data_IF_724210252066
#
_entry.id   IF_724210252066
#
_cell.length_a   1.000
_cell.length_b   1.000
_cell.length_c   1.000
_cell.angle_alpha   90.00
_cell.angle_beta   90.00
_cell.angle_gamma   90.00
#
_symmetry.space_group_name_H-M   'P 1'
#
loop_
_entity.id
_entity.type
_entity.pdbx_description
1 polymer ?
#
# COMPACT_ATOMS: atom_id res chain seq x y z
N UNK A 1 7.19 16.39 -14.11
CA UNK A 1 7.60 15.75 -12.93
C UNK A 1 9.03 14.90 -13.00
N UNK A 2 9.73 14.99 -14.12
CA UNK A 2 10.60 14.15 -14.71
C UNK A 2 11.64 13.98 -13.10
N UNK A 3 12.05 12.70 -12.87
CA UNK A 3 12.76 12.85 -11.78
C UNK A 3 12.79 13.16 -10.49
N UNK A 4 11.23 14.06 -10.13
CA UNK A 4 10.48 13.79 -8.76
C UNK A 4 9.56 12.91 -8.40
N UNK A 5 9.22 11.91 -9.41
CA UNK A 5 8.74 11.14 -8.13
C UNK A 5 9.88 9.72 -7.12
N UNK A 6 9.07 10.11 -6.17
CA UNK A 6 9.62 8.20 -5.46
C UNK A 6 8.44 7.63 -5.45
N UNK A 7 8.61 5.83 -5.64
CA UNK A 7 8.15 4.81 -5.53
C UNK A 7 8.57 3.51 -5.05
N UNK A 8 8.23 2.64 -4.16
CA UNK A 8 8.69 1.43 -3.22
C UNK A 8 8.56 0.37 -4.82
N UNK A 9 10.36 -0.04 -4.21
CA UNK A 9 10.39 -1.30 -5.45
C UNK A 9 9.30 -2.56 -5.07
N UNK A 10 8.93 -3.03 -6.29
CA UNK A 10 7.44 -3.99 -5.83
C UNK A 10 8.36 -5.11 -5.56
N UNK A 11 9.86 -5.46 -6.32
CA UNK A 11 10.62 -6.72 -5.55
C UNK A 11 11.04 -6.85 -4.14
N UNK A 12 11.16 -5.76 -3.46
CA UNK A 12 11.02 -5.15 -2.36
C UNK A 12 10.26 -4.96 -1.34
N UNK A 13 9.22 -4.18 -1.50
CA UNK A 13 8.00 -4.04 -0.64
C UNK A 13 6.63 -4.47 -1.15
N UNK A 14 6.09 -4.61 0.16
CA UNK A 14 4.56 -5.20 -0.48
C UNK A 14 3.95 -4.54 -0.93
N UNK A 15 3.89 -3.59 -0.57
CA UNK A 15 2.91 -2.06 -0.87
C UNK A 15 3.72 -1.30 -2.26
N UNK A 16 4.99 -2.07 -2.73
CA UNK A 16 5.27 -1.67 -4.17
C UNK A 16 4.44 -2.93 -5.30
N UNK A 17 4.82 -3.88 -4.42
CA UNK A 17 3.83 -5.16 -5.36
C UNK A 17 2.24 -4.47 -5.50
N UNK A 18 1.70 -4.43 -4.59
CA UNK A 18 0.57 -4.48 -4.09
C UNK A 18 -0.26 -3.29 -4.95
N UNK A 19 1.15 -1.94 -5.28
CA UNK A 19 -0.22 -1.07 -6.40
C UNK A 19 0.72 -1.42 -7.88
N UNK A 20 1.59 -2.16 -8.28
CA UNK A 20 1.43 -2.73 -9.25
C UNK A 20 0.72 -3.93 -9.99
N UNK A 21 -0.07 -4.82 -8.91
CA UNK A 21 -0.80 -5.70 -8.99
C UNK A 21 -2.29 -5.09 -9.23
N UNK A 22 -2.34 -4.25 -8.34
CA UNK A 22 -3.56 -3.33 -8.62
C UNK A 22 -3.66 -2.45 -10.56
N UNK A 23 -2.75 -2.28 -10.84
CA UNK A 23 -2.33 -1.53 -12.48
C UNK A 23 -2.69 -2.48 -13.14
N UNK A 24 -2.15 -3.53 -12.77
CA UNK A 24 -2.50 -4.50 -13.95
C UNK A 24 -3.61 -5.79 -13.65
N UNK A 25 -4.65 -5.41 -12.93
CA UNK A 25 -6.01 -5.94 -12.72
C UNK A 25 -6.69 -4.88 -13.03
N UNK A 26 -6.47 -4.15 -12.70
CA UNK A 26 -7.59 -2.79 -13.03
C UNK A 26 -7.46 -2.16 -14.80
N UNK A 27 -6.39 -1.89 -15.16
CA UNK A 27 -6.03 -1.25 -16.54
C UNK A 27 -5.91 -2.35 -17.84
N UNK A 28 -5.06 -3.75 -17.20
CA UNK A 28 -4.76 -5.07 -18.20
C UNK A 28 -3.33 -4.45 -18.57
N UNK A 29 -3.21 -6.01 -18.83
CA UNK A 29 -1.45 -6.44 -18.61
C UNK A 29 -0.76 -5.28 -19.73
N UNK A 30 -1.00 -5.22 -20.87
CA UNK A 30 -0.27 -4.35 -21.92
C UNK A 30 -0.23 -2.84 -21.44
N UNK A 31 -1.18 -2.17 -21.13
CA UNK A 31 -1.95 -1.10 -20.61
C UNK A 31 -1.00 -0.39 -19.54
N UNK A 32 -0.76 -1.73 -18.49
CA UNK A 32 -0.08 -1.13 -17.11
C UNK A 32 1.06 -1.83 -17.04
N UNK A 33 1.73 -1.90 -18.20
CA UNK A 33 3.43 -1.92 -18.42
C UNK A 33 3.99 -0.91 -19.39
N UNK A 34 2.76 -0.50 -19.91
CA UNK A 34 3.30 0.75 -20.93
C UNK A 34 3.08 2.13 -19.89
N UNK A 35 2.05 1.55 -19.36
CA UNK A 35 1.95 3.34 -18.20
C UNK A 35 3.15 3.30 -17.37
N UNK A 36 3.63 1.86 -16.72
CA UNK A 36 4.66 1.89 -15.58
C UNK A 36 5.91 2.43 -16.64
N UNK A 37 6.21 2.32 -17.41
CA UNK A 37 7.34 2.40 -18.46
C UNK A 37 7.46 4.05 -18.64
N UNK A 38 6.05 4.09 -18.79
CA UNK A 38 6.27 5.68 -19.09
C UNK A 38 6.50 6.90 -17.28
N UNK A 39 5.97 6.40 -16.85
CA UNK A 39 5.92 6.77 -14.92
C UNK A 39 7.55 6.75 -14.86
N UNK A 40 7.92 4.97 -15.23
CA UNK A 40 9.66 5.30 -14.84
C UNK A 40 10.49 6.34 -14.81
N UNK A 41 10.25 7.07 -16.45
CA UNK A 41 10.90 7.91 -17.04
C UNK A 41 10.73 9.34 -15.84
N UNK A 42 9.64 9.33 -15.35
CA UNK A 42 9.55 10.41 -13.93
C UNK A 42 10.16 10.21 -12.58
N UNK A 43 10.91 8.95 -12.31
CA UNK A 43 11.05 8.46 -11.04
C UNK A 43 12.21 8.69 -10.55
N UNK A 44 12.50 8.99 -9.81
CA UNK A 44 14.06 9.58 -8.97
C UNK A 44 14.64 8.26 -8.66
N UNK A 45 13.49 7.43 -7.96
CA UNK A 45 14.24 6.34 -7.62
C UNK A 45 13.51 5.52 -6.66
N UNK A 46 13.47 4.25 -6.90
CA UNK A 46 12.77 3.39 -6.10
C UNK A 46 12.93 2.84 -4.75
N UNK A 47 12.44 2.50 -3.48
CA UNK A 47 12.94 2.55 -2.34
C UNK A 47 12.52 1.13 -2.11
N UNK A 48 12.88 0.31 -0.69
CA UNK A 48 13.00 -0.89 -0.11
C UNK A 48 11.55 -0.63 0.49
N UNK A 49 11.05 0.48 1.36
CA UNK A 49 10.08 1.00 2.30
C UNK A 49 9.01 1.49 1.63
N UNK A 50 7.77 0.79 1.69
CA UNK A 50 6.46 1.51 1.67
C UNK A 50 6.34 2.86 1.75
N UNK A 51 6.95 2.96 3.19
CA UNK A 51 6.31 4.54 3.87
C UNK A 51 7.51 5.68 3.20
N UNK A 52 8.79 5.04 3.08
CA UNK A 52 9.61 6.04 2.97
C UNK A 52 8.75 7.26 2.14
N UNK A 53 8.60 6.82 0.72
CA UNK A 53 8.06 7.85 -0.63
C UNK A 53 7.27 9.28 -0.05
N UNK A 54 6.34 8.68 1.32
CA UNK A 54 5.67 9.87 1.38
C UNK A 54 6.49 10.81 2.54
N UNK A 55 7.61 10.16 3.19
CA UNK A 55 8.16 10.87 4.21
C UNK A 55 9.16 12.15 3.24
N UNK A 56 9.54 10.97 2.46
CA UNK A 56 10.48 12.30 1.10
C UNK A 56 9.86 13.22 0.68
N UNK A 57 8.21 12.88 0.33
CA UNK A 57 7.40 13.92 -0.35
C UNK A 57 7.22 15.18 0.81
N UNK A 58 7.47 14.73 2.45
CA UNK A 58 6.91 15.32 3.31
C UNK A 58 8.14 16.61 3.53
N UNK A 59 9.23 15.83 3.35
CA UNK A 59 10.22 16.53 2.90
C UNK A 59 11.12 17.24 2.40
N UNK A 60 9.90 17.78 1.06
CA UNK A 60 10.40 18.25 0.21
C UNK A 60 11.37 17.85 -1.12
N UNK A 61 11.91 16.11 -0.27
CA UNK A 61 13.07 15.91 -1.28
C UNK A 61 12.51 15.42 -2.89
N UNK A 62 11.35 15.39 -2.46
CA UNK A 62 10.42 14.48 -4.05
C UNK A 62 8.80 15.29 -4.14
N UNK A 63 8.85 15.73 -5.53
CA UNK A 63 7.53 16.20 -5.30
C UNK A 63 6.15 15.28 -5.18
N UNK A 64 6.56 14.36 -5.20
CA UNK A 64 5.26 13.01 -5.55
C UNK A 64 5.86 11.83 -4.81
N UNK A 65 5.22 11.31 -3.95
CA UNK A 65 5.36 9.97 -3.48
C UNK A 65 4.22 8.88 -3.69
N UNK A 66 4.63 7.93 -3.97
CA UNK A 66 3.84 6.79 -4.46
C UNK A 66 3.62 5.86 -3.31
N UNK A 67 2.69 5.53 -2.08
CA UNK A 67 3.37 5.39 -0.77
C UNK A 67 1.67 4.96 -0.19
N UNK A 68 1.71 4.55 0.89
CA UNK A 68 0.73 4.01 2.19
C UNK A 68 0.21 5.52 2.45
N UNK A 69 -1.32 5.46 1.69
CA UNK A 69 -2.04 6.58 2.42
C UNK A 69 -1.95 7.07 4.03
N UNK A 70 -2.29 5.82 4.83
CA UNK A 70 -2.06 6.18 6.40
C UNK A 70 -1.29 6.64 6.52
N UNK A 71 -0.07 6.46 6.51
CA UNK A 71 1.62 7.12 6.38
C UNK A 71 1.63 8.63 6.24
N UNK A 72 1.08 8.69 4.93
CA UNK A 72 0.80 10.08 4.59
C UNK A 72 -0.19 11.25 4.95
N UNK A 73 -1.04 10.40 5.32
CA UNK A 73 -2.83 11.05 7.31
C UNK A 73 -1.52 11.33 7.83
N UNK A 74 -0.61 10.59 8.57
CA UNK A 74 -0.11 10.72 9.91
C UNK A 74 0.82 11.37 9.72
N UNK A 75 1.63 11.58 8.72
CA UNK A 75 2.08 13.00 8.41
C UNK A 75 2.06 14.08 8.48
N UNK A 76 0.80 14.02 7.84
CA UNK A 76 -0.31 15.46 7.24
C UNK A 76 -0.50 16.09 8.84
N UNK A 77 -0.83 14.91 9.30
CA UNK A 77 -1.76 15.34 11.01
C UNK A 77 -0.04 15.56 11.77
N UNK A 78 0.84 15.53 11.95
CA UNK A 78 2.18 16.01 12.45
C UNK A 78 2.48 17.25 11.68
N UNK A 79 2.29 17.48 10.60
CA UNK A 79 2.14 18.54 10.48
C UNK A 79 3.13 18.99 9.18
N UNK A 80 3.31 18.20 8.60
CA UNK A 80 4.19 17.61 7.22
C UNK A 80 3.44 18.52 5.45
N UNK A 81 3.53 19.25 5.16
CA UNK A 81 3.09 20.20 4.32
C UNK A 81 2.39 19.03 2.43
N UNK A 82 1.80 18.03 3.58
CA UNK A 82 1.37 16.97 2.26
C UNK A 82 0.25 17.19 1.83
N UNK A 83 -0.42 16.80 0.50
CA UNK A 83 -1.77 16.68 0.08
C UNK A 83 -1.36 14.88 -0.09
N UNK A 84 -2.63 14.18 0.65
CA UNK A 84 -2.90 12.78 0.90
C UNK A 84 -3.67 13.06 -0.72
N UNK A 85 -3.64 11.92 -1.63
CA UNK A 85 -4.39 11.84 -2.95
C UNK A 85 -4.71 10.18 -2.71
N UNK A 86 -5.78 9.86 -3.05
CA UNK A 86 -6.14 8.76 -3.47
C UNK A 86 -7.17 8.41 -4.97
N UNK A 87 -6.13 8.13 -6.06
CA UNK A 87 -7.02 8.48 -7.20
C UNK A 87 -7.88 6.97 -7.68
N UNK A 88 -8.80 7.10 -8.36
CA UNK A 88 -9.51 5.88 -8.40
C UNK A 88 -9.11 4.67 -9.04
N UNK A 89 -9.32 3.38 -8.20
CA UNK A 89 -8.56 2.61 -9.04
C UNK A 89 -6.59 2.33 -7.72
N UNK A 90 -6.63 2.69 -6.44
CA UNK A 90 -5.76 2.47 -5.91
C UNK A 90 -5.75 1.06 -5.48
N UNK A 91 -4.35 0.48 -4.97
CA UNK A 91 -4.27 -0.87 -5.08
C UNK A 91 -4.79 -1.03 -3.26
N UNK A 92 -5.11 -2.07 -2.43
CA UNK A 92 -5.43 -2.38 -1.40
C UNK A 92 -4.90 -3.54 -0.75
N UNK A 93 -4.85 -3.83 0.40
CA UNK A 93 -4.86 -5.49 0.93
C UNK A 93 -5.13 -5.32 2.49
N UNK A 94 -5.87 -6.03 2.97
CA UNK A 94 -5.87 -6.75 4.41
C UNK A 94 -4.66 -7.34 4.99
N UNK A 95 -4.29 -6.70 6.03
CA UNK A 95 -3.42 -7.70 6.71
C UNK A 95 -3.41 -9.24 7.38
N UNK A 96 -2.66 -10.31 7.57
CA UNK A 96 -3.20 -11.33 7.92
C UNK A 96 -2.65 -11.51 9.12
N UNK A 97 -2.79 -12.42 9.48
CA UNK A 97 -2.48 -13.16 10.81
C UNK A 97 -2.60 -14.80 10.66
N UNK A 98 -1.41 -15.77 11.03
CA UNK A 98 -1.70 -17.00 10.75
C UNK A 98 -0.80 -17.61 11.53
N UNK A 99 -0.85 -18.79 11.87
CA UNK A 99 -0.17 -19.79 12.68
C UNK A 99 1.05 -20.78 11.63
N UNK A 100 2.23 -20.66 11.96
CA UNK A 100 3.10 -21.25 11.61
C UNK A 100 3.55 -22.46 12.34
N UNK A 101 3.30 -22.28 13.49
CA UNK A 101 3.84 -23.92 14.52
C UNK A 101 2.26 -23.90 15.38
N UNK A 102 1.85 -24.66 15.64
CA UNK A 102 0.27 -24.90 16.32
C UNK A 102 0.70 -24.76 17.58
N UNK A 103 0.17 -24.07 18.61
CA UNK A 103 0.38 -24.71 19.82
C UNK A 103 -1.40 -23.49 21.01
N UNK A 104 -1.24 -24.31 21.55
CA UNK A 104 -2.55 -22.99 22.14
C UNK A 104 -2.34 -21.86 22.46
N UNK A 105 -1.26 -21.51 23.13
CA UNK A 105 -0.58 -19.97 23.25
C UNK A 105 -0.64 -19.22 21.68
N UNK A 106 -0.51 -19.93 20.74
CA UNK A 106 0.11 -19.45 19.86
C UNK A 106 -1.62 -19.27 18.89
N UNK A 107 -2.61 -20.17 18.98
CA UNK A 107 -3.53 -20.12 18.55
C UNK A 107 -4.94 -18.48 19.19
N UNK A 108 -4.53 -18.65 20.97
CA UNK A 108 -4.97 -17.65 21.40
C UNK A 108 -4.30 -16.13 20.59
N UNK A 109 -3.30 -15.86 20.08
CA UNK A 109 -3.08 -14.87 19.61
C UNK A 109 -3.63 -14.80 18.70
N UNK A 110 -3.70 -15.45 17.92
CA UNK A 110 -4.60 -14.95 16.57
C UNK A 110 -5.75 -15.46 16.93
N UNK A 111 -6.44 -15.66 17.44
CA UNK A 111 -8.34 -15.50 18.07
C UNK A 111 -8.27 -14.18 18.91
N UNK A 112 -7.46 -13.66 19.63
CA UNK A 112 -6.88 -12.27 20.00
C UNK A 112 -6.51 -11.27 18.85
N UNK A 113 -6.16 -11.51 17.80
CA UNK A 113 -5.82 -10.40 16.90
C UNK A 113 -6.61 -10.01 16.14
N UNK A 114 -7.82 -10.95 15.89
CA UNK A 114 -8.71 -10.57 15.00
C UNK A 114 -10.38 -10.01 15.79
N UNK A 115 -10.23 -10.11 17.06
CA UNK A 115 -11.12 -9.75 18.25
C UNK A 115 -11.38 -7.94 17.88
N UNK A 116 -12.92 -7.93 18.71
CA UNK A 116 -13.03 -6.19 18.62
C UNK A 116 -11.94 -5.82 19.59
N UNK A 117 -11.28 -5.86 20.81
CA UNK A 117 -10.34 -5.92 21.29
C UNK A 117 -8.99 -4.81 20.65
N UNK A 118 -8.59 -5.98 19.88
CA UNK A 118 -7.80 -6.13 19.47
C UNK A 118 -7.86 -4.91 17.97
N UNK A 119 -8.92 -4.84 17.30
CA UNK A 119 -8.88 -4.09 16.08
C UNK A 119 -9.35 -2.47 17.04
N UNK A 120 -9.82 -2.37 18.45
CA UNK A 120 -9.73 -1.23 18.85
C UNK A 120 -8.39 -0.75 19.18
N UNK A 121 -7.28 -1.42 18.80
CA UNK A 121 -5.72 -1.03 19.24
C UNK A 121 -5.44 0.01 18.15
N UNK A 122 -6.03 -1.49 16.81
CA UNK A 122 -5.47 -1.10 15.71
C UNK A 122 -5.80 0.05 14.27
N UNK A 123 -6.87 0.75 15.32
CA UNK A 123 -7.36 1.97 14.36
C UNK A 123 -6.20 2.96 14.67
N UNK A 124 -5.31 2.84 16.19
CA UNK A 124 -4.50 4.04 16.28
C UNK A 124 -3.30 4.12 14.96
N UNK A 125 -3.35 3.06 14.15
CA UNK A 125 -2.59 3.11 13.48
C UNK A 125 -2.64 2.83 12.03
N UNK A 126 -4.20 2.29 11.46
CA UNK A 126 -4.41 2.02 10.60
C UNK A 126 -5.64 2.64 10.61
N UNK A 127 -6.49 3.28 9.45
CA UNK A 127 -7.97 4.13 9.56
C UNK A 127 -8.93 2.86 8.90
N UNK A 128 -8.41 1.70 8.58
CA UNK A 128 -9.28 0.73 7.69
C UNK A 128 -8.73 -0.43 9.03
N UNK A 129 -9.91 -1.20 9.97
CA UNK A 129 -10.12 -2.45 10.57
C UNK A 129 -10.89 -3.40 9.76
N UNK A 130 -10.32 -5.08 10.48
CA UNK A 130 -10.99 -5.75 9.84
C UNK A 130 -13.06 -6.49 10.19
N UNK A 131 -12.60 -5.57 11.89
CA UNK A 131 -13.96 -6.21 12.65
C UNK A 131 -14.67 -5.24 11.70
N UNK A 132 -16.25 -5.59 11.78
CA UNK A 132 -17.25 -4.70 11.48
C UNK A 132 -17.98 -3.96 12.48
N UNK A 133 -17.14 -4.11 13.63
CA UNK A 133 -18.49 -2.81 14.89
C UNK A 133 -17.05 -1.96 15.05
N UNK A 134 -16.18 -2.07 14.87
CA UNK A 134 -15.17 -0.94 15.09
C UNK A 134 -14.58 -0.34 14.00
N UNK A 135 -14.99 1.29 13.89
CA UNK A 135 -14.84 2.13 13.04
C UNK A 135 -14.15 3.22 13.48
N UNK A 136 -13.27 3.95 12.47
CA UNK A 136 -12.53 5.02 13.20
C UNK A 136 -12.46 5.86 11.91
N UNK A 137 -12.18 7.51 12.67
CA UNK A 137 -11.89 8.22 12.05
C UNK A 137 -10.99 8.92 11.92
N UNK A 138 -9.83 8.78 10.90
CA UNK A 138 -8.72 8.97 11.24
C UNK A 138 -8.09 10.18 10.57
N UNK A 139 -7.62 11.46 11.27
CA UNK A 139 -7.57 12.85 10.44
C UNK A 139 -6.77 12.98 9.52
N UNK A 140 -6.89 13.62 8.55
CA UNK A 140 -6.55 13.48 7.02
C UNK A 140 -6.49 12.64 6.51
N UNK A 141 -6.65 11.55 6.73
CA UNK A 141 -7.18 10.40 5.98
C UNK A 141 -7.90 10.81 4.72
N UNK A 142 -8.03 10.30 3.50
CA UNK A 142 -8.80 10.77 2.78
C UNK A 142 -10.07 9.34 2.84
N UNK A 143 -11.23 9.72 1.80
CA UNK A 143 -12.44 8.23 2.27
C UNK A 143 -11.60 7.99 0.97
N UNK A 144 -11.17 6.13 1.26
CA UNK A 144 -10.86 5.62 0.07
C UNK A 144 -11.47 4.65 -0.46
N UNK A 145 -12.79 4.25 0.13
CA UNK A 145 -13.70 3.15 -0.21
C UNK A 145 -14.50 3.60 -1.69
N UNK A 146 -14.72 4.58 -2.38
CA UNK A 146 -14.73 4.87 -3.71
C UNK A 146 -13.93 4.69 -4.75
N UNK A 147 -12.52 4.62 -4.61
CA UNK A 147 -11.63 4.54 -5.00
C UNK A 147 -10.74 3.53 -5.09
N UNK A 148 -10.80 2.45 -3.78
CA UNK A 148 -10.39 1.19 -4.23
C UNK A 148 -10.46 0.36 -5.37
N UNK A 149 -9.85 -0.09 -5.62
CA UNK A 149 -9.60 -1.28 -6.73
C UNK A 149 -10.07 -2.51 -6.75
N UNK A 150 -10.88 -3.12 -7.41
CA UNK A 150 -11.34 -4.57 -7.26
C UNK A 150 -10.32 -5.65 -7.78
N UNK A 151 -10.07 -6.09 -6.18
CA UNK A 151 -8.48 -6.64 -5.83
C UNK A 151 -9.01 -8.19 -5.76
N UNK A 152 -8.70 -9.05 -6.43
CA UNK A 152 -8.17 -10.34 -6.61
C UNK A 152 -6.97 -10.93 -6.21
N UNK A 153 -6.75 -11.25 -4.78
CA UNK A 153 -5.96 -11.56 -3.94
C UNK A 153 -5.32 -12.61 -4.25
N UNK A 154 -6.06 -13.80 -4.70
CA UNK A 154 -5.41 -15.44 -5.07
C UNK A 154 -4.74 -15.22 -6.41
N UNK A 155 -5.37 -14.39 -7.06
CA UNK A 155 -4.51 -13.53 -8.86
C UNK A 155 -3.21 -13.09 -8.25
N UNK A 156 -3.53 -11.56 -7.12
CA UNK A 156 -2.23 -10.89 -6.77
C UNK A 156 -1.41 -12.36 -6.39
N UNK A 157 -1.69 -13.22 -5.81
CA UNK A 157 -0.56 -14.43 -4.34
C UNK A 157 -0.18 -15.06 -5.83
N UNK A 158 -0.88 -15.27 -6.88
CA UNK A 158 -0.01 -16.44 -7.74
C UNK A 158 0.75 -15.70 -9.26
N UNK A 159 0.55 -15.01 -9.11
CA UNK A 159 1.11 -14.23 -10.46
C UNK A 159 2.53 -13.94 -9.91
N UNK A 160 2.62 -13.56 -8.51
CA UNK A 160 3.93 -12.93 -7.94
C UNK A 160 4.92 -12.79 -8.43
N UNK A 161 5.77 -14.52 -8.66
CA UNK A 161 6.80 -14.63 -9.33
C UNK A 161 7.03 -14.04 -10.84
N UNK A 162 6.02 -14.34 -11.61
CA UNK A 162 6.12 -13.53 -12.98
C UNK A 162 6.20 -12.09 -13.31
N UNK A 163 5.29 -11.14 -12.27
CA UNK A 163 5.12 -10.46 -12.38
C UNK A 163 6.54 -9.70 -11.79
N UNK A 164 7.32 -10.28 -10.80
CA UNK A 164 8.27 -9.55 -10.08
C UNK A 164 9.73 -9.62 -11.21
N UNK A 165 9.59 -10.75 -11.75
CA UNK A 165 10.89 -11.28 -12.88
C UNK A 165 10.40 -10.17 -14.22
N UNK A 166 8.64 -10.03 -14.52
CA UNK A 166 8.82 -9.29 -15.75
C UNK A 166 9.30 -7.82 -15.37
N UNK A 167 8.76 -7.20 -14.28
CA UNK A 167 9.61 -6.17 -13.48
C UNK A 167 11.05 -5.70 -13.89
N UNK A 168 11.95 -6.80 -13.37
CA UNK A 168 12.95 -6.79 -13.25
C UNK A 168 13.81 -6.80 -14.53
N UNK A 169 12.95 -7.61 -15.36
CA UNK A 169 13.01 -7.20 -17.39
C UNK A 169 12.69 -6.09 -17.87
N UNK A 170 12.39 -5.18 -17.33
CA UNK A 170 11.77 -3.92 -17.57
C UNK A 170 12.44 -2.55 -16.96
N UNK A 171 12.92 -2.76 -15.65
CA UNK A 171 13.03 -1.94 -15.00
C UNK A 171 14.47 -2.18 -13.82
#
# INVERSE_FOLDING_TARGET
>A
YKGHIAMPNPASSGTGYMQVSAWLQNMGEDQAWNYMQKLDKNIAHYTHSGSKPCVQAGMGEVAIGISMASRGAKLKTQGAPLAVITPAGIGWESEAVGLVKSSEAAKRVVDWSISKAANELYIEMYPVVGHKDVTATVKNFPNVEKNMAKMDFARMGSERADVLKTWSDKF
#
